data_IF_192551937715
#
_entry.id   IF_192551937715
#
_cell.length_a   1.000
_cell.length_b   1.000
_cell.length_c   1.000
_cell.angle_alpha   90.00
_cell.angle_beta   90.00
_cell.angle_gamma   90.00
#
_symmetry.space_group_name_H-M   'P 1'
#
loop_
_entity.id
_entity.type
_entity.pdbx_description
1 polymer ?
#
# COMPACT_ATOMS: atom_id res chain seq x y z
N UNK A 1 -39.12 11.59 -10.40
CA UNK A 1 -38.28 10.47 -10.13
C UNK A 1 -37.43 10.13 -8.49
N UNK A 2 -37.71 10.11 -7.58
CA UNK A 2 -36.75 10.03 -6.83
C UNK A 2 -35.38 9.15 -6.70
N UNK A 3 -34.26 9.50 -6.17
CA UNK A 3 -32.77 9.75 -6.92
C UNK A 3 -31.85 8.91 -5.31
N UNK A 4 -31.54 8.25 -6.00
CA UNK A 4 -30.77 7.53 -4.92
C UNK A 4 -29.41 8.07 -4.39
N UNK A 5 -29.71 7.86 -3.29
CA UNK A 5 -28.74 8.07 -2.20
C UNK A 5 -28.18 7.34 -1.44
N UNK A 6 -26.70 7.07 -0.91
CA UNK A 6 -26.08 5.86 -0.35
C UNK A 6 -25.72 7.10 1.23
N UNK A 7 -26.69 6.06 2.45
CA UNK A 7 -26.31 6.95 3.71
C UNK A 7 -24.76 6.92 4.04
N UNK A 8 -23.93 6.48 3.43
CA UNK A 8 -22.82 5.95 4.05
C UNK A 8 -21.97 6.65 3.25
N UNK A 9 -21.81 7.25 2.42
CA UNK A 9 -21.32 8.45 1.43
C UNK A 9 -20.35 9.28 1.97
N UNK A 10 -20.02 9.34 3.49
CA UNK A 10 -19.64 10.08 3.47
C UNK A 10 -18.72 9.31 4.52
N UNK A 11 -19.10 8.22 5.44
CA UNK A 11 -17.95 7.02 5.93
C UNK A 11 -17.17 6.67 4.47
N UNK A 12 -17.64 6.30 3.41
CA UNK A 12 -16.89 6.07 2.46
C UNK A 12 -15.62 6.78 1.80
N UNK A 13 -15.76 8.03 2.04
CA UNK A 13 -15.12 8.91 1.58
C UNK A 13 -13.89 9.06 2.68
N UNK A 14 -14.45 8.83 3.87
CA UNK A 14 -13.37 9.42 5.01
C UNK A 14 -12.73 7.89 5.31
N UNK A 15 -12.97 6.20 4.62
CA UNK A 15 -12.19 5.62 4.66
C UNK A 15 -10.99 5.45 3.30
N UNK A 16 -11.45 6.10 2.12
CA UNK A 16 -10.96 6.21 0.84
C UNK A 16 -10.09 7.16 1.44
N UNK A 17 -10.14 8.28 1.84
CA UNK A 17 -8.64 8.99 2.57
C UNK A 17 -8.32 8.05 3.29
N UNK A 18 -8.04 7.45 4.50
CA UNK A 18 -7.43 7.06 5.68
C UNK A 18 -6.76 5.96 4.78
N UNK A 19 -7.17 5.00 3.68
CA UNK A 19 -6.50 4.06 2.38
C UNK A 19 -5.41 4.36 1.89
N UNK A 20 -5.81 5.85 1.26
CA UNK A 20 -5.23 6.74 0.35
C UNK A 20 -3.71 7.22 1.31
N UNK A 21 -3.87 7.40 2.63
CA UNK A 21 -2.99 7.90 3.48
C UNK A 21 -1.96 6.82 3.97
N UNK A 22 -2.32 5.60 4.33
CA UNK A 22 -1.77 4.56 4.71
C UNK A 22 -0.93 4.28 3.54
N UNK A 23 -1.49 3.82 2.31
CA UNK A 23 -0.82 3.88 1.18
C UNK A 23 0.37 4.64 0.65
N UNK A 24 0.05 6.09 0.90
CA UNK A 24 1.50 7.02 1.11
C UNK A 24 2.58 6.62 2.27
N UNK A 25 2.10 6.44 3.36
CA UNK A 25 3.08 5.88 4.54
C UNK A 25 3.99 4.60 3.96
N UNK A 26 2.98 3.44 3.36
CA UNK A 26 3.76 2.80 2.77
C UNK A 26 4.92 2.71 2.54
N UNK A 27 4.78 3.32 1.27
CA UNK A 27 5.64 4.19 0.09
C UNK A 27 6.80 4.66 1.04
N UNK A 28 6.94 5.67 1.43
CA UNK A 28 7.64 6.38 2.51
C UNK A 28 8.67 5.11 3.28
N UNK A 29 7.91 3.96 3.68
CA UNK A 29 8.81 2.99 4.15
C UNK A 29 9.28 2.32 3.65
N UNK A 30 8.61 1.90 2.05
CA UNK A 30 9.89 0.98 1.74
C UNK A 30 10.50 2.05 0.63
N UNK A 31 10.58 3.51 0.59
CA UNK A 31 11.64 4.31 0.47
C UNK A 31 13.03 4.27 1.38
N UNK A 32 12.64 4.26 2.72
CA UNK A 32 13.46 4.41 3.28
C UNK A 32 14.23 3.01 3.77
N UNK A 33 13.46 1.97 3.33
CA UNK A 33 14.20 0.39 3.37
C UNK A 33 15.38 0.33 2.36
N UNK A 34 14.66 1.29 0.82
CA UNK A 34 16.17 1.41 -0.07
C UNK A 34 17.41 1.65 -0.04
N UNK A 35 17.13 3.27 0.90
CA UNK A 35 17.68 4.09 0.91
C UNK A 35 19.16 2.90 2.15
N UNK A 36 18.46 2.06 2.96
CA UNK A 36 19.38 1.65 4.04
C UNK A 36 20.18 0.35 2.82
N UNK A 37 19.26 -0.18 2.19
CA UNK A 37 19.65 -1.22 1.75
C UNK A 37 20.84 -0.57 0.48
N UNK A 38 20.84 0.24 0.18
CA UNK A 38 21.78 1.11 -1.05
C UNK A 38 23.17 1.12 0.06
N UNK A 39 22.88 1.53 1.00
CA UNK A 39 23.99 2.19 1.65
C UNK A 39 24.69 0.77 2.36
N UNK A 40 24.05 -0.51 2.64
CA UNK A 40 24.41 -1.55 3.21
C UNK A 40 25.36 -1.94 1.91
N UNK A 41 25.03 -2.35 0.28
CA UNK A 41 25.18 -2.55 -0.71
C UNK A 41 27.16 -1.35 -0.66
N UNK A 42 26.68 -0.38 -0.80
CA UNK A 42 27.76 0.27 -0.48
C UNK A 42 29.00 -0.40 0.60
N UNK A 43 28.31 -0.08 1.48
CA UNK A 43 29.35 -0.60 3.13
C UNK A 43 30.32 -2.16 2.16
N UNK A 44 29.52 -3.01 1.49
CA UNK A 44 30.10 -4.44 1.56
C UNK A 44 30.92 -3.77 0.54
N UNK A 45 30.75 -3.45 -0.73
CA UNK A 45 31.47 -2.95 -1.74
C UNK A 45 33.01 -2.42 -0.63
N UNK A 46 32.90 -1.52 0.20
CA UNK A 46 34.24 -1.07 1.12
C UNK A 46 34.76 -2.08 1.63
N UNK A 47 33.69 -2.96 2.14
CA UNK A 47 34.46 -4.35 2.65
C UNK A 47 35.82 -5.19 1.86
N UNK A 48 35.00 -5.17 0.70
CA UNK A 48 36.03 -5.55 -0.18
C UNK A 48 36.97 -5.05 -0.78
N UNK A 49 37.13 -3.95 -0.84
CA UNK A 49 38.47 -2.82 -1.49
C UNK A 49 39.19 -3.06 -0.39
N UNK A 50 38.72 -3.14 1.25
CA UNK A 50 39.76 -3.29 2.00
C UNK A 50 40.28 -4.41 2.46
N UNK A 51 39.76 -5.80 2.13
CA UNK A 51 39.90 -7.05 2.16
C UNK A 51 41.41 -6.93 0.73
N UNK A 52 41.31 -6.55 -0.34
CA UNK A 52 42.15 -6.39 -1.37
C UNK A 52 42.92 -5.56 -1.15
N UNK A 53 43.21 -4.72 -0.50
CA UNK A 53 43.99 -3.66 0.07
C UNK A 53 44.93 -3.98 1.07
N UNK A 54 44.36 -5.38 1.73
CA UNK A 54 44.88 -5.91 3.29
C UNK A 54 45.86 -6.59 2.35
N UNK A 55 45.35 -7.72 1.53
CA UNK A 55 46.18 -8.42 0.88
C UNK A 55 47.60 -8.06 0.09
N UNK A 56 47.20 -6.43 -0.61
CA UNK A 56 48.02 -6.32 -1.07
C UNK A 56 49.81 -5.66 -0.28
N UNK A 57 49.32 -5.17 0.69
CA UNK A 57 50.37 -4.81 1.54
C UNK A 57 51.23 -6.00 2.25
N UNK A 58 50.12 -6.91 2.17
CA UNK A 58 51.42 -8.25 3.01
C UNK A 58 51.86 -8.61 1.57
N UNK A 59 51.60 -8.79 0.24
CA UNK A 59 52.28 -9.11 -1.16
C UNK A 59 53.81 -8.38 -1.04
N UNK A 60 53.95 -7.47 -0.73
CA UNK A 60 55.38 -6.51 -0.93
C UNK A 60 56.39 -7.12 0.64
N UNK A 61 57.46 -7.54 -0.15
CA UNK A 61 58.30 -8.63 1.09
C UNK A 61 58.87 -7.58 2.04
N UNK A 62 58.15 -6.13 2.46
CA UNK A 62 58.48 -6.11 4.11
C UNK A 62 56.87 -4.98 3.60
N UNK A 63 56.15 -5.71 4.57
CA UNK A 63 55.19 -5.46 5.29
C UNK A 63 54.99 -3.81 5.97
N UNK A 64 54.50 -3.28 5.51
CA UNK A 64 54.25 -1.49 6.38
C UNK A 64 53.20 -2.10 7.85
N UNK A 65 53.93 -2.18 8.88
CA UNK A 65 52.75 -2.43 9.80
C UNK A 65 52.35 -1.57 10.10
N UNK A 66 52.38 0.08 10.20
CA UNK A 66 51.69 0.42 10.29
C UNK A 66 49.92 1.17 9.54
N UNK A 67 50.51 0.60 8.29
CA UNK A 67 49.11 0.84 7.53
C UNK A 67 48.62 -0.44 7.51
N UNK A 68 49.34 -1.93 8.03
CA UNK A 68 47.99 -3.00 8.72
C UNK A 68 47.65 -2.64 9.71
N UNK A 69 47.56 -2.03 10.26
CA UNK A 69 47.10 -1.84 11.90
C UNK A 69 45.91 -0.41 11.53
N UNK A 70 46.44 0.28 10.56
CA UNK A 70 45.23 1.46 9.77
C UNK A 70 43.96 0.80 9.10
N UNK A 71 44.57 -0.26 8.42
CA UNK A 71 43.40 -1.03 7.67
C UNK A 71 42.71 -2.06 8.85
N UNK A 72 43.03 -2.73 9.62
CA UNK A 72 42.18 -3.26 10.69
C UNK A 72 41.90 -2.34 11.59
N UNK A 73 41.50 -1.32 12.10
CA UNK A 73 41.08 -0.51 12.71
C UNK A 73 39.99 -0.05 11.67
N UNK A 74 39.89 0.37 10.75
CA UNK A 74 38.75 0.76 10.00
C UNK A 74 38.07 -0.62 9.24
N UNK A 75 38.83 -1.73 9.36
CA UNK A 75 37.76 -2.78 9.45
C UNK A 75 36.83 -3.52 10.28
N UNK A 76 37.54 -3.18 12.02
CA UNK A 76 36.19 -2.92 13.04
C UNK A 76 35.42 -1.94 12.68
N UNK A 77 35.63 -0.75 12.44
CA UNK A 77 34.51 0.40 11.59
C UNK A 77 33.99 -0.10 11.30
N UNK A 78 33.70 -0.50 10.11
CA UNK A 78 33.14 -1.10 8.89
C UNK A 78 32.11 -2.59 9.42
N UNK A 79 32.66 -3.17 10.57
CA UNK A 79 31.87 -4.43 10.94
C UNK A 79 30.67 -3.50 12.14
N UNK A 80 31.33 -2.73 12.41
CA UNK A 80 30.19 -2.08 13.57
C UNK A 80 28.98 -1.28 12.95
N UNK A 81 29.69 -0.41 11.91
CA UNK A 81 28.39 -0.21 10.81
C UNK A 81 27.32 -0.87 10.24
N UNK A 82 27.87 -2.25 9.98
CA UNK A 82 27.18 -3.18 8.79
C UNK A 82 26.42 -3.52 9.82
N UNK A 83 26.89 -3.76 11.25
CA UNK A 83 25.63 -4.17 12.23
C UNK A 83 24.77 -3.32 12.43
N UNK A 84 25.01 -1.92 12.95
CA UNK A 84 24.07 -0.51 12.89
C UNK A 84 23.04 -0.72 11.98
N UNK A 85 23.69 -0.88 10.56
CA UNK A 85 22.49 -0.59 9.44
C UNK A 85 21.65 -1.88 9.50
N UNK A 86 21.94 -3.06 9.62
CA UNK A 86 21.89 -4.29 9.71
C UNK A 86 20.41 -4.37 10.80
N UNK A 87 20.47 -3.66 12.15
CA UNK A 87 19.27 -3.37 12.95
C UNK A 87 18.62 -2.63 12.51
N UNK A 88 18.66 -1.34 11.93
CA UNK A 88 17.93 -0.42 11.43
C UNK A 88 17.24 -1.18 10.19
N UNK A 89 17.48 -1.69 9.26
CA UNK A 89 17.12 -2.27 8.02
C UNK A 89 15.86 -2.78 9.30
N UNK A 90 16.29 -4.28 10.13
CA UNK A 90 15.50 -5.00 10.10
C UNK A 90 14.12 -4.10 10.67
N UNK A 91 14.26 -2.91 11.74
CA UNK A 91 13.45 -2.28 11.80
C UNK A 91 12.64 -1.98 10.78
N UNK A 92 12.71 -1.57 10.04
CA UNK A 92 12.29 -0.60 8.81
C UNK A 92 11.35 -2.22 7.87
N UNK A 93 11.97 -2.82 7.96
CA UNK A 93 11.47 -4.28 7.54
C UNK A 93 9.88 -5.01 8.69
N UNK A 94 10.37 -4.63 9.64
CA UNK A 94 9.11 -4.64 10.68
C UNK A 94 7.84 -3.95 10.75
N UNK A 95 8.54 -2.29 10.46
CA UNK A 95 7.53 -1.39 9.77
C UNK A 95 6.36 -1.55 8.84
N UNK A 96 7.46 -2.04 7.64
CA UNK A 96 6.71 -2.04 6.28
C UNK A 96 5.74 -2.78 6.22
N UNK A 97 6.23 -3.98 6.67
CA UNK A 97 5.24 -5.64 7.65
C UNK A 97 3.75 -5.01 8.15
N UNK A 98 4.19 -4.14 9.50
CA UNK A 98 2.87 -3.39 10.06
C UNK A 98 1.88 -2.72 8.98
N UNK A 99 2.66 -1.89 8.39
CA UNK A 99 1.69 -0.54 7.12
C UNK A 99 1.11 -1.29 6.35
N UNK A 100 1.50 -2.53 5.62
CA UNK A 100 1.14 -3.16 4.43
C UNK A 100 -0.12 -4.15 5.32
N UNK A 101 -0.24 -4.56 6.65
CA UNK A 101 -1.09 -5.37 7.03
C UNK A 101 -2.38 -4.08 7.37
N UNK A 102 -1.96 -3.06 7.80
CA UNK A 102 -2.43 -1.55 8.17
C UNK A 102 -3.83 -1.47 6.94
N UNK A 103 -2.91 -1.32 5.70
CA UNK A 103 -3.66 -1.19 4.52
C UNK A 103 -4.49 -2.36 3.96
N UNK A 104 -3.91 -4.14 3.95
CA UNK A 104 -5.21 -4.47 4.06
C UNK A 104 -6.33 -3.93 4.61
N UNK A 105 -5.90 -4.02 6.07
CA UNK A 105 -7.33 -3.84 6.83
C UNK A 105 -8.66 -2.56 6.50
N UNK A 106 -7.54 -1.76 5.74
CA UNK A 106 -8.40 -0.64 5.16
C UNK A 106 -9.02 -0.63 3.94
N UNK A 107 -7.98 -1.35 3.20
CA UNK A 107 -8.97 -2.00 1.97
C UNK A 107 -10.41 -3.20 2.17
N UNK A 108 -10.22 -3.59 3.06
CA UNK A 108 -11.12 -4.87 3.14
C UNK A 108 -12.85 -3.73 3.73
N UNK A 109 -12.46 -3.21 4.72
CA UNK A 109 -13.42 -1.84 5.24
C UNK A 109 -13.68 -0.63 4.22
N UNK A 110 -13.08 -0.30 3.25
CA UNK A 110 -13.61 0.15 1.92
C UNK A 110 -14.71 -0.58 0.88
N UNK A 111 -13.67 -1.83 0.54
CA UNK A 111 -15.28 -2.76 -0.06
C UNK A 111 -15.96 -3.60 0.45
N UNK A 112 -16.11 -3.55 1.90
CA UNK A 112 -17.44 -3.91 2.50
C UNK A 112 -18.68 -2.51 2.05
N UNK A 113 -18.32 -1.21 2.15
CA UNK A 113 -18.70 -0.34 1.69
C UNK A 113 -19.18 -0.06 0.40
N UNK A 114 -18.36 -0.45 -0.64
CA UNK A 114 -18.72 -0.64 -1.85
C UNK A 114 -19.67 -1.55 -2.18
N UNK A 115 -19.59 -2.97 -1.59
CA UNK A 115 -20.54 -3.79 -1.64
C UNK A 115 -22.03 -3.74 -0.96
N UNK A 116 -21.82 -2.70 -0.01
CA UNK A 116 -22.88 -2.53 0.60
C UNK A 116 -23.90 -1.56 -0.24
N UNK A 117 -23.29 -0.11 -0.96
CA UNK A 117 -23.67 0.96 -1.61
C UNK A 117 -24.11 -0.15 -2.77
N UNK A 118 -23.14 -0.71 -3.85
CA UNK A 118 -23.74 -1.66 -4.55
C UNK A 118 -25.03 -2.43 -4.77
N UNK A 119 -25.63 -3.12 -3.64
CA UNK A 119 -26.36 -3.87 -3.21
C UNK A 119 -27.90 -2.72 -2.58
N UNK A 120 -27.74 -2.07 -2.02
CA UNK A 120 -28.35 -0.72 -1.88
C UNK A 120 -29.06 -0.02 -3.20
N UNK A 121 -28.21 -0.08 -4.10
CA UNK A 121 -28.26 0.61 -5.46
C UNK A 121 -29.30 -0.39 -6.27
N UNK A 122 -29.35 -1.38 -6.26
CA UNK A 122 -29.29 -2.67 -6.88
C UNK A 122 -31.40 -2.87 -6.62
N UNK A 123 -31.07 -2.70 -5.36
CA UNK A 123 -32.84 -2.98 -4.78
C UNK A 123 -33.09 -1.50 -4.70
N UNK A 124 -32.70 -0.32 -5.26
CA UNK A 124 -33.66 0.75 -5.38
C UNK A 124 -34.12 0.90 -6.99
N UNK A 125 -32.87 0.24 -7.52
CA UNK A 125 -33.30 0.20 -8.91
C UNK A 125 -34.59 -0.74 -9.15
N UNK A 126 -34.57 -1.92 -8.75
CA UNK A 126 -35.50 -3.27 -8.25
C UNK A 126 -36.87 -2.31 -8.30
N UNK A 127 -37.05 -1.69 -6.96
CA UNK A 127 -38.04 -0.79 -6.68
C UNK A 127 -38.37 0.24 -7.46
N UNK A 128 -37.73 0.90 -8.26
CA UNK A 128 -38.25 1.44 -9.32
C UNK A 128 -38.80 0.89 -10.59
N UNK A 129 -38.32 -0.01 -10.81
CA UNK A 129 -38.58 -1.05 -12.16
C UNK A 129 -40.17 -1.49 -11.96
N UNK A 130 -40.40 -2.09 -10.47
CA UNK A 130 -41.55 -2.51 -10.26
C UNK A 130 -42.73 -1.37 -10.08
N UNK A 131 -42.61 -0.29 -9.42
CA UNK A 131 -42.75 0.62 -9.34
C UNK A 131 -43.70 1.27 -10.96
N UNK A 132 -42.55 1.42 -11.86
CA UNK A 132 -43.44 2.08 -12.77
C UNK A 132 -44.03 0.97 -13.78
N UNK A 133 -43.61 0.03 -13.66
CA UNK A 133 -44.40 -1.37 -14.46
C UNK A 133 -45.46 -1.53 -13.98
N UNK A 134 -46.08 -1.53 -12.26
CA UNK A 134 -47.46 -1.23 -11.63
C UNK A 134 -47.82 0.22 -12.26
N UNK A 135 -47.32 1.23 -12.79
CA UNK A 135 -48.12 2.41 -13.13
C UNK A 135 -48.33 2.42 -14.19
N UNK A 136 -47.46 1.56 -15.50
CA UNK A 136 -48.04 0.75 -16.87
C UNK A 136 -49.32 0.11 -17.01
N UNK A 137 -49.28 -1.02 -15.74
CA UNK A 137 -50.26 -2.10 -15.75
C UNK A 137 -51.49 -1.46 -15.45
N UNK A 138 -51.64 0.13 -14.16
CA UNK A 138 -52.60 0.81 -13.57
C UNK A 138 -53.15 1.54 -15.02
N UNK A 139 -52.76 1.92 -15.88
CA UNK A 139 -53.17 2.56 -17.02
C UNK A 139 -53.43 1.99 -18.09
N UNK A 140 -53.09 0.86 -18.30
CA UNK A 140 -53.64 0.37 -19.56
C UNK A 140 -55.08 -0.45 -19.14
N UNK A 141 -55.01 -0.63 -17.72
CA UNK A 141 -56.33 -1.42 -17.23
C UNK A 141 -57.24 -0.22 -17.24
N UNK A 142 -57.24 1.14 -17.04
CA UNK A 142 -57.43 2.42 -17.26
C UNK A 142 -58.58 2.76 -18.65
N UNK A 143 -57.63 1.81 -19.23
CA UNK A 143 -57.64 2.46 -20.77
C UNK A 143 -58.87 1.60 -21.58
N UNK A 144 -58.69 0.66 -21.26
CA UNK A 144 -59.08 -1.19 -21.16
C UNK A 144 -60.90 -1.17 -20.53
N UNK A 145 -60.49 0.18 -19.76
CA UNK A 145 -62.27 0.20 -18.90
C UNK A 145 -62.81 1.22 -19.47
N UNK A 146 -62.24 2.22 -20.57
CA UNK A 146 -62.82 2.93 -20.98
C UNK A 146 -63.13 3.08 -22.32
N UNK A 147 -64.55 2.95 -22.59
CA UNK A 147 -64.85 2.42 -24.06
C UNK A 147 -65.33 3.71 -25.11
N UNK A 148 -65.10 4.51 -25.01
CA UNK A 148 -64.68 5.79 -25.73
C UNK A 148 -63.82 5.95 -26.65
N UNK A 149 -63.28 4.61 -26.82
CA UNK A 149 -62.65 4.51 -28.97
C UNK A 149 -62.47 3.31 -29.02
N UNK A 150 -63.51 3.37 -29.46
CA UNK A 150 -64.01 2.35 -30.52
C UNK A 150 -64.65 3.13 -31.63
N UNK A 151 -64.44 3.88 -32.56
CA UNK A 151 -64.78 4.65 -33.68
C UNK A 151 -63.84 4.67 -34.82
#
# INVERSE_FOLDING_TARGET
>A
MPRYRFRLETLRRLREIRRDELRARLGEAYDALRIVDERIEHLQNEQRDQIELRRRLLVGGRPDMNALLTAQRYEVTLIAQEKTLAGQRQQLVDEVEKRRLALVEADRELKSLEKLDAKQRKAFQDRQLAAEAKALDEVAQIQRHNPLYEA
#
